data_IF_513444915667
#
_entry.id   IF_513444915667
#
_cell.length_a   1.000
_cell.length_b   1.000
_cell.length_c   1.000
_cell.angle_alpha   90.00
_cell.angle_beta   90.00
_cell.angle_gamma   90.00
#
_symmetry.space_group_name_H-M   'P 1'
#
loop_
_entity.id
_entity.type
_entity.pdbx_description
1 polymer ?
#
# COMPACT_ATOMS: atom_id res chain seq x y z
N UNK A 1 8.08 -32.25 7.41
CA UNK A 1 7.04 -33.44 6.53
C UNK A 1 6.15 -32.47 6.10
N UNK A 2 5.03 -32.19 7.50
CA UNK A 2 3.91 -31.33 6.88
C UNK A 2 3.36 -30.57 6.07
N UNK A 3 4.58 -29.27 6.55
CA UNK A 3 5.08 -27.90 5.50
C UNK A 3 5.25 -28.32 4.08
N UNK A 4 6.45 -29.53 4.11
CA UNK A 4 6.96 -29.38 2.54
C UNK A 4 5.59 -30.30 2.12
N UNK A 5 4.96 -31.47 2.06
CA UNK A 5 3.93 -31.85 1.69
C UNK A 5 2.74 -30.48 1.56
N UNK A 6 2.09 -29.84 1.93
CA UNK A 6 1.74 -28.47 1.66
C UNK A 6 2.58 -27.56 0.47
N UNK A 7 3.59 -27.51 0.75
CA UNK A 7 4.37 -26.89 -0.43
C UNK A 7 4.18 -27.10 -2.00
N UNK A 8 4.51 -28.07 -1.59
CA UNK A 8 4.26 -29.14 -3.03
C UNK A 8 3.22 -28.94 -3.52
N UNK A 9 2.15 -29.38 -3.01
CA UNK A 9 0.67 -29.09 -3.63
C UNK A 9 0.34 -27.49 -3.63
N UNK A 10 1.11 -26.57 -3.39
CA UNK A 10 0.69 -25.18 -3.66
C UNK A 10 1.60 -24.83 -4.67
N UNK A 11 2.99 -25.36 -4.72
CA UNK A 11 3.24 -24.96 -6.06
C UNK A 11 3.21 -25.41 -7.03
N UNK A 12 1.94 -26.70 -7.68
CA UNK A 12 1.25 -26.77 -8.45
C UNK A 12 0.31 -25.92 -8.88
N UNK A 13 -0.21 -24.98 -8.00
CA UNK A 13 -1.19 -24.00 -7.99
C UNK A 13 -0.29 -22.82 -8.75
N UNK A 14 0.42 -22.76 -8.00
CA UNK A 14 1.36 -20.77 -7.64
C UNK A 14 0.87 -20.43 -9.35
N UNK A 15 1.15 -20.92 -10.44
CA UNK A 15 1.49 -20.26 -11.70
C UNK A 15 -0.04 -19.25 -11.80
N UNK A 16 -1.58 -20.51 -12.16
CA UNK A 16 -2.44 -20.07 -12.24
C UNK A 16 -2.85 -18.65 -10.68
N UNK A 17 -2.57 -19.06 -9.73
CA UNK A 17 -2.68 -17.85 -8.93
C UNK A 17 -2.05 -16.50 -9.13
N UNK A 18 -0.61 -17.20 -9.58
CA UNK A 18 -0.33 -15.63 -10.08
C UNK A 18 -0.71 -14.93 -11.78
N UNK A 19 -1.18 -15.90 -12.57
CA UNK A 19 -2.16 -14.83 -13.87
C UNK A 19 -3.04 -14.70 -13.37
N UNK A 20 -3.73 -15.12 -12.46
CA UNK A 20 -5.48 -14.35 -11.88
C UNK A 20 -5.28 -13.54 -11.59
N UNK A 21 -3.50 -13.17 -10.28
CA UNK A 21 -3.71 -11.92 -9.72
C UNK A 21 -3.06 -10.97 -10.68
N UNK A 22 -2.13 -11.14 -11.29
CA UNK A 22 -1.45 -10.14 -12.49
C UNK A 22 -2.88 -9.80 -13.60
N UNK A 23 -3.50 -10.49 -13.59
CA UNK A 23 -4.78 -10.11 -14.62
C UNK A 23 -5.59 -8.84 -13.91
N UNK A 24 -5.81 -9.27 -12.78
CA UNK A 24 -6.77 -8.29 -12.14
C UNK A 24 -6.45 -7.08 -11.45
N UNK A 25 -4.94 -7.16 -11.38
CA UNK A 25 -4.61 -5.91 -10.45
C UNK A 25 -3.81 -5.21 -11.81
N UNK A 26 -3.78 -5.50 -13.00
CA UNK A 26 -3.33 -5.16 -14.37
C UNK A 26 -4.49 -4.22 -14.55
N UNK A 27 -5.95 -4.90 -14.90
CA UNK A 27 -7.41 -4.19 -14.75
C UNK A 27 -7.74 -3.30 -13.78
N UNK A 28 -7.34 -3.39 -12.63
CA UNK A 28 -7.64 -2.54 -11.61
C UNK A 28 -7.05 -1.15 -12.25
N UNK A 29 -5.78 -1.44 -12.09
CA UNK A 29 -4.71 -0.17 -12.58
C UNK A 29 -5.00 0.67 -13.64
N UNK A 30 -5.84 0.00 -14.83
CA UNK A 30 -6.38 0.58 -16.11
C UNK A 30 -6.91 1.35 -15.66
N UNK A 31 -8.15 0.53 -14.58
CA UNK A 31 -9.79 0.85 -14.41
C UNK A 31 -9.43 2.25 -13.18
N UNK A 32 -8.22 2.62 -12.66
CA UNK A 32 -7.98 3.06 -11.89
C UNK A 32 -7.34 4.81 -11.86
N UNK A 33 -7.00 4.44 -13.68
CA UNK A 33 -5.97 5.91 -13.80
C UNK A 33 -6.82 7.04 -13.93
N UNK A 34 -5.80 7.73 -13.90
CA UNK A 34 -6.37 9.64 -13.33
C UNK A 34 -7.48 9.62 -12.26
N UNK A 35 -7.30 9.00 -11.80
CA UNK A 35 -7.34 9.35 -9.76
C UNK A 35 -6.68 10.29 -9.46
N UNK A 36 -6.43 11.74 -9.67
CA UNK A 36 -6.18 12.43 -8.68
C UNK A 36 -6.07 12.89 -7.68
N UNK A 37 -4.57 12.25 -6.58
CA UNK A 37 -4.45 12.17 -5.38
C UNK A 37 -4.38 10.72 -5.33
N UNK A 38 -4.15 9.84 -5.85
CA UNK A 38 -4.26 8.13 -5.31
C UNK A 38 -3.05 7.88 -6.81
N UNK A 39 -1.52 7.74 -6.39
CA UNK A 39 -0.73 7.32 -7.00
C UNK A 39 -1.01 5.46 -7.19
N UNK A 40 -0.82 4.71 -8.56
CA UNK A 40 -1.00 3.54 -8.86
C UNK A 40 0.58 2.76 -8.77
N UNK A 41 0.33 1.78 -8.04
CA UNK A 41 1.83 0.89 -8.11
C UNK A 41 2.54 1.02 -9.28
N UNK A 42 3.45 1.13 -9.82
CA UNK A 42 4.09 0.64 -11.02
C UNK A 42 5.12 -0.63 -11.07
N UNK A 43 4.90 -1.92 -11.76
CA UNK A 43 5.92 -2.70 -11.83
C UNK A 43 7.59 -2.11 -12.11
N UNK A 44 8.41 -2.72 -11.19
CA UNK A 44 10.23 -2.22 -11.91
C UNK A 44 9.79 -2.77 -13.70
N UNK A 45 10.73 -1.39 -14.15
CA UNK A 45 11.27 -1.98 -15.21
C UNK A 45 11.80 -3.93 -15.53
N UNK A 46 11.11 -4.40 -16.11
CA UNK A 46 11.85 -5.96 -16.52
C UNK A 46 10.89 -6.73 -15.51
N UNK A 47 10.18 -6.38 -14.61
CA UNK A 47 9.80 -7.45 -13.22
C UNK A 47 8.07 -7.27 -13.85
N UNK A 48 7.82 -9.12 -13.04
CA UNK A 48 6.53 -9.23 -13.44
C UNK A 48 5.88 -9.70 -12.36
N UNK A 49 5.40 -8.55 -11.43
CA UNK A 49 4.76 -8.85 -9.70
C UNK A 49 4.04 -9.96 -9.73
N UNK A 50 4.18 -11.04 -8.50
CA UNK A 50 2.90 -11.52 -8.71
C UNK A 50 1.33 -11.03 -7.63
N UNK A 51 1.60 -9.87 -7.06
CA UNK A 51 0.54 -8.77 -6.60
C UNK A 51 0.24 -9.45 -5.22
N UNK A 52 1.03 -9.65 -4.42
CA UNK A 52 0.57 -9.96 -3.28
C UNK A 52 -0.23 -9.38 -2.11
N UNK A 53 -0.11 -7.73 -2.55
CA UNK A 53 -0.74 -7.06 -2.60
C UNK A 53 -1.11 -5.89 -3.80
N UNK A 54 -1.89 -5.16 -3.76
CA UNK A 54 -1.93 -3.93 -4.32
C UNK A 54 -1.58 -2.38 -3.71
N UNK A 55 -0.60 -2.18 -3.64
CA UNK A 55 -0.29 -1.19 -2.84
C UNK A 55 -0.28 0.34 -3.63
N UNK A 56 -1.34 1.35 -3.37
CA UNK A 56 -1.70 2.53 -3.92
C UNK A 56 -0.79 3.93 -2.94
N UNK A 57 -0.49 4.80 -3.30
CA UNK A 57 -0.39 5.90 -2.21
C UNK A 57 -1.10 6.83 -2.53
N UNK A 58 -1.48 7.47 -1.37
CA UNK A 58 -2.06 8.95 -1.36
C UNK A 58 -1.59 10.34 -1.95
N UNK A 59 -1.80 10.93 -2.28
CA UNK A 59 -1.27 12.67 -2.27
C UNK A 59 -1.61 13.48 -1.60
N UNK A 60 -1.93 13.64 -0.35
CA UNK A 60 -2.51 14.35 0.62
C UNK A 60 -3.27 15.82 0.29
N UNK A 61 -2.07 16.46 -0.14
CA UNK A 61 -2.72 17.91 -0.91
C UNK A 61 -3.37 18.13 -1.95
N UNK A 62 -3.61 16.39 -3.03
CA UNK A 62 -4.34 16.31 -3.98
C UNK A 62 -5.63 15.53 -4.07
N UNK A 63 -5.36 14.83 -2.68
CA UNK A 63 -6.89 13.68 -2.43
C UNK A 63 -7.60 14.81 -1.37
N UNK A 64 -7.01 15.59 -0.24
CA UNK A 64 -7.75 15.95 0.90
C UNK A 64 -7.78 15.13 2.26
N UNK A 65 -7.00 14.01 1.72
CA UNK A 65 -6.91 13.30 2.98
C UNK A 65 -5.36 12.58 2.94
N UNK A 66 -5.37 12.02 4.64
CA UNK A 66 -3.78 11.00 4.37
C UNK A 66 -4.12 9.27 4.25
N UNK A 67 -3.15 8.79 4.19
CA UNK A 67 -3.85 7.28 4.40
C UNK A 67 -3.94 6.58 5.13
N UNK A 68 -4.58 6.92 6.20
CA UNK A 68 -5.64 6.64 7.52
C UNK A 68 -6.52 6.81 7.80
N UNK A 69 -7.24 8.03 6.85
CA UNK A 69 -8.41 8.40 6.27
C UNK A 69 -8.80 7.67 4.88
N UNK A 70 -7.83 7.68 4.13
CA UNK A 70 -8.47 7.24 2.87
C UNK A 70 -8.50 5.52 2.88
N UNK A 71 -7.59 4.65 4.06
CA UNK A 71 -7.93 3.24 4.37
C UNK A 71 -8.85 3.05 4.91
N UNK A 72 -9.23 4.32 6.18
CA UNK A 72 -10.42 4.04 6.79
C UNK A 72 -11.62 4.25 6.31
N UNK A 73 -11.89 5.37 4.98
CA UNK A 73 -12.99 5.09 4.01
C UNK A 73 -13.44 3.98 3.38
N UNK A 74 -12.06 3.14 2.62
CA UNK A 74 -12.06 2.09 1.87
C UNK A 74 -12.59 0.79 2.68
N UNK A 75 -12.32 0.87 4.09
CA UNK A 75 -12.75 -0.40 4.82
C UNK A 75 -14.23 0.25 4.66
N UNK A 76 -14.94 1.27 5.04
CA UNK A 76 -15.73 1.62 5.32
C UNK A 76 -17.31 1.05 4.29
N UNK A 77 -16.42 1.14 2.99
CA UNK A 77 -16.94 0.43 1.70
C UNK A 77 -16.25 -0.66 1.67
N UNK A 78 -15.84 -1.94 2.91
CA UNK A 78 -16.21 -3.21 2.66
C UNK A 78 -14.72 -3.74 1.91
N UNK A 79 -13.74 -2.66 1.72
CA UNK A 79 -12.47 -3.23 1.11
C UNK A 79 -11.57 -3.44 1.86
N UNK A 80 -10.87 -4.89 1.53
CA UNK A 80 -9.95 -5.08 2.57
C UNK A 80 -8.87 -4.14 2.41
N UNK A 81 -8.61 -2.74 2.77
CA UNK A 81 -7.53 -1.75 2.74
C UNK A 81 -7.44 -1.65 4.12
N UNK A 82 -6.06 -1.57 4.29
CA UNK A 82 -4.93 -0.69 5.61
C UNK A 82 -4.14 -0.27 4.82
N UNK A 83 -3.81 1.08 5.93
CA UNK A 83 -3.04 1.97 5.91
C UNK A 83 -1.29 1.72 6.33
N UNK A 84 -0.41 2.29 5.61
CA UNK A 84 0.67 1.81 5.57
C UNK A 84 1.12 -0.02 5.10
N UNK A 85 2.35 0.00 5.35
CA UNK A 85 2.97 -0.73 5.47
C UNK A 85 3.22 -2.23 6.29
N UNK A 86 4.70 -1.34 6.43
CA UNK A 86 5.53 -2.36 8.01
C UNK A 86 5.52 -1.67 9.06
N UNK A 87 4.71 -0.22 9.16
CA UNK A 87 4.88 0.92 10.05
C UNK A 87 5.93 1.90 9.95
N UNK A 88 7.08 1.03 9.85
CA UNK A 88 8.54 2.23 10.20
C UNK A 88 9.73 1.39 9.29
N UNK A 89 10.95 1.70 8.45
CA UNK A 89 11.26 1.43 7.72
C UNK A 89 12.26 0.48 8.98
N UNK A 90 12.66 -0.49 8.15
CA UNK A 90 13.09 -1.58 8.84
C UNK A 90 15.14 -1.48 9.62
N UNK A 91 15.61 -0.74 8.86
CA UNK A 91 16.51 -0.03 9.95
C UNK A 91 16.44 0.90 10.89
N UNK A 92 14.88 1.43 11.53
CA UNK A 92 14.86 2.16 12.65
C UNK A 92 14.13 1.29 13.67
N UNK A 93 13.96 -0.24 13.19
CA UNK A 93 13.82 -1.06 14.23
C UNK A 93 14.79 -0.91 15.41
N UNK A 94 14.41 -0.96 16.82
CA UNK A 94 15.19 -1.13 18.24
C UNK A 94 16.51 -2.01 17.95
N UNK A 95 16.52 -3.20 17.10
CA UNK A 95 17.43 -4.06 17.36
C UNK A 95 18.56 -3.31 16.84
N UNK A 96 18.37 -2.84 15.46
CA UNK A 96 19.81 -1.89 14.57
C UNK A 96 19.95 -0.43 14.93
N UNK A 97 18.70 0.10 15.74
CA UNK A 97 18.79 1.61 16.29
C UNK A 97 19.68 1.46 17.38
N UNK A 98 19.57 0.61 18.51
CA UNK A 98 20.40 0.40 19.69
C UNK A 98 21.59 -0.67 19.36
N UNK A 99 21.77 -1.18 17.95
CA UNK A 99 22.67 -2.50 18.28
C UNK A 99 22.46 -3.64 18.90
N UNK A 100 21.46 -4.15 19.01
CA UNK A 100 21.23 -5.33 20.44
C UNK A 100 21.09 -6.49 19.83
N UNK A 101 21.15 -6.66 18.45
CA UNK A 101 21.57 -8.17 18.00
C UNK A 101 22.25 -9.17 18.00
N UNK A 102 23.60 -8.75 18.95
CA UNK A 102 24.27 -9.71 19.43
C UNK A 102 24.43 -9.13 20.80
N UNK A 103 24.05 -10.26 22.11
CA UNK A 103 23.81 -9.94 23.63
C UNK A 103 25.34 -10.33 23.99
N UNK A 104 26.40 -11.04 23.28
CA UNK A 104 27.57 -11.81 23.28
C UNK A 104 28.56 -11.70 22.48
N UNK A 105 29.06 -10.40 22.40
CA UNK A 105 30.54 -10.31 21.73
C UNK A 105 30.23 -8.76 20.60
N UNK A 106 31.42 -8.44 20.62
CA UNK A 106 31.03 -7.25 19.12
C UNK A 106 30.88 -7.83 17.85
N UNK A 107 29.74 -6.16 17.16
CA UNK A 107 28.99 -6.54 16.26
C UNK A 107 30.36 -6.86 15.29
N UNK A 108 30.17 -8.16 14.47
CA UNK A 108 30.64 -8.55 13.82
C UNK A 108 31.09 -7.55 11.80
N UNK A 109 30.68 -6.63 12.07
CA UNK A 109 30.60 -5.35 10.98
C UNK A 109 30.76 -4.17 12.01
N UNK A 110 31.40 -3.06 11.03
CA UNK A 110 31.48 -1.80 12.22
C UNK A 110 30.00 -1.23 12.13
N UNK A 111 30.21 -0.23 13.00
CA UNK A 111 28.57 0.00 13.59
C UNK A 111 28.16 1.36 12.90
N UNK A 112 26.63 1.30 12.47
CA UNK A 112 26.66 2.23 11.34
C UNK A 112 25.70 2.98 12.33
N UNK A 113 25.59 4.09 12.40
CA UNK A 113 24.08 4.75 12.82
C UNK A 113 23.15 4.97 11.88
N UNK A 114 22.15 4.24 12.92
CA UNK A 114 21.03 3.99 11.89
C UNK A 114 19.36 5.33 12.65
N UNK A 115 18.98 5.89 11.74
CA UNK A 115 18.13 7.03 11.96
C UNK A 115 17.18 6.90 10.68
N UNK A 116 16.16 7.98 11.05
CA UNK A 116 15.06 8.85 10.38
C UNK A 116 16.32 9.45 9.11
N UNK A 117 15.72 9.79 8.19
CA UNK A 117 16.45 10.45 7.07
C UNK A 117 17.18 9.72 5.99
N UNK A 118 17.58 8.08 6.36
CA UNK A 118 18.93 7.61 5.71
C UNK A 118 18.10 7.35 4.62
N UNK A 119 16.89 6.98 4.38
CA UNK A 119 16.29 6.67 3.29
C UNK A 119 14.65 7.38 2.96
N UNK A 120 14.94 8.48 2.44
CA UNK A 120 13.61 9.66 2.35
C UNK A 120 12.71 8.95 1.70
N UNK A 121 13.24 8.77 0.57
CA UNK A 121 11.68 7.78 -0.50
C UNK A 121 11.64 7.08 0.10
N UNK A 122 11.81 5.71 0.61
CA UNK A 122 11.10 4.74 1.40
C UNK A 122 10.45 5.06 2.83
N UNK A 123 10.98 5.88 3.18
CA UNK A 123 10.22 6.95 4.40
C UNK A 123 8.65 6.96 3.91
N UNK A 124 8.71 8.01 2.80
CA UNK A 124 7.30 9.04 2.14
C UNK A 124 6.72 7.54 1.35
N UNK A 125 7.16 6.49 1.11
CA UNK A 125 6.13 5.51 0.51
C UNK A 125 5.64 5.00 1.79
N UNK A 126 6.24 4.33 2.80
CA UNK A 126 5.70 3.93 4.25
C UNK A 126 4.36 4.85 4.80
N UNK A 127 4.39 6.02 4.75
CA UNK A 127 3.79 7.10 5.13
C UNK A 127 2.88 7.60 4.52
N UNK A 128 2.36 6.87 3.12
CA UNK A 128 1.81 7.06 1.90
C UNK A 128 1.30 6.02 1.64
N UNK A 129 1.74 4.61 1.65
CA UNK A 129 0.75 3.63 1.24
C UNK A 129 -0.67 3.28 1.86
N UNK A 130 -1.10 2.81 0.84
CA UNK A 130 -2.64 2.17 1.54
C UNK A 130 -2.82 0.70 0.55
N UNK A 131 -2.86 -0.05 1.49
CA UNK A 131 -2.59 -1.83 0.74
C UNK A 131 -4.42 -2.12 1.00
N UNK A 132 -4.23 -2.60 -0.53
CA UNK A 132 -5.47 -3.46 -0.86
C UNK A 132 -5.13 -5.02 -0.65
N UNK A 133 -5.44 -5.55 -0.09
CA UNK A 133 -5.15 -7.43 -0.16
C UNK A 133 -5.96 -8.20 -1.49
N UNK A 134 -4.87 -8.70 -2.14
CA UNK A 134 -5.20 -9.26 -3.28
C UNK A 134 -5.61 -11.02 -3.23
N UNK A 135 -6.86 -11.44 -4.10
CA UNK A 135 -7.62 -12.79 -3.90
C UNK A 135 -7.61 -13.11 -5.54
N UNK A 136 -6.76 -14.52 -5.55
CA UNK A 136 -7.29 -15.53 -6.77
C UNK A 136 -8.49 -15.43 -7.22
N UNK A 137 -9.48 -15.54 -6.00
CA UNK A 137 -10.90 -15.97 -6.56
C UNK A 137 -11.78 -14.41 -6.83
N UNK A 138 -11.15 -13.38 -6.57
CA UNK A 138 -11.87 -11.84 -7.27
C UNK A 138 -12.54 -12.28 -8.41
N UNK A 139 -13.95 -12.04 -8.88
CA UNK A 139 -14.41 -11.84 -10.28
C UNK A 139 -14.29 -10.48 -10.74
N UNK A 140 -15.14 -10.81 -12.05
CA UNK A 140 -15.44 -9.36 -12.66
C UNK A 140 -16.34 -8.69 -11.85
N UNK A 141 -17.30 -9.12 -11.35
CA UNK A 141 -18.25 -7.75 -10.24
C UNK A 141 -17.45 -7.33 -9.20
N UNK A 142 -16.27 -8.22 -8.65
CA UNK A 142 -15.41 -7.59 -7.32
C UNK A 142 -14.62 -6.69 -7.79
N UNK A 143 -13.79 -7.05 -9.41
CA UNK A 143 -13.18 -6.17 -9.73
C UNK A 143 -14.30 -4.79 -10.25
N UNK A 144 -15.14 -4.49 -10.32
CA UNK A 144 -16.12 -3.44 -10.77
C UNK A 144 -16.36 -2.79 -9.80
N UNK A 145 -17.03 -3.54 -8.38
CA UNK A 145 -17.46 -3.01 -7.26
C UNK A 145 -15.99 -2.26 -6.28
N UNK A 146 -15.02 -2.55 -6.42
CA UNK A 146 -13.91 -2.40 -6.20
C UNK A 146 -13.16 -0.99 -7.04
N UNK A 147 -13.40 -0.94 -8.39
CA UNK A 147 -12.97 0.14 -8.58
C UNK A 147 -14.47 1.45 -8.38
N UNK A 148 -15.41 0.65 -7.93
CA UNK A 148 -16.41 1.89 -7.87
C UNK A 148 -16.21 2.54 -6.17
N UNK A 149 -15.69 1.45 -5.69
CA UNK A 149 -15.46 2.35 -4.24
C UNK A 149 -14.70 2.99 -4.09
N UNK A 150 -13.18 2.76 -4.69
CA UNK A 150 -12.32 3.78 -4.70
C UNK A 150 -12.16 5.04 -5.26
N UNK A 151 -13.10 4.87 -6.78
CA UNK A 151 -13.54 6.16 -7.32
C UNK A 151 -14.49 6.96 -6.13
N UNK A 152 -15.20 6.44 -6.08
CA UNK A 152 -16.42 7.50 -4.60
C UNK A 152 -16.23 7.57 -3.31
N UNK A 153 -14.87 7.08 -2.82
CA UNK A 153 -14.07 7.42 -1.82
C UNK A 153 -13.07 8.72 -2.56
N UNK A 154 -12.06 8.49 -3.48
CA UNK A 154 -11.52 9.46 -3.71
C UNK A 154 -12.35 10.94 -4.04
N UNK A 155 -13.33 10.79 -4.89
CA UNK A 155 -14.22 11.70 -5.22
C UNK A 155 -14.70 12.62 -3.59
N UNK A 156 -15.00 11.85 -3.18
CA UNK A 156 -16.23 12.25 -1.80
C UNK A 156 -14.69 13.43 -1.09
N UNK A 157 -13.72 12.61 -0.48
CA UNK A 157 -12.81 13.53 -0.15
C UNK A 157 -12.20 14.50 -0.75
N UNK A 158 -12.36 14.69 -2.31
CA UNK A 158 -11.65 15.84 -2.93
C UNK A 158 -12.74 17.08 -2.84
N UNK A 159 -14.33 16.51 -2.76
CA UNK A 159 -15.10 17.88 -2.52
C UNK A 159 -15.38 17.92 -1.36
N UNK A 160 -15.28 17.42 -0.40
CA UNK A 160 -15.48 17.74 0.90
C UNK A 160 -14.26 18.14 1.44
N UNK A 161 -12.95 18.19 1.23
CA UNK A 161 -11.65 19.48 0.93
C UNK A 161 -12.17 20.53 0.43
N UNK A 162 -12.61 20.82 -0.46
CA UNK A 162 -12.97 22.19 -1.18
C UNK A 162 -13.55 22.42 -0.83
N UNK A 163 -14.67 22.50 0.03
CA UNK A 163 -16.19 22.81 1.10
C UNK A 163 -15.79 23.07 2.15
N UNK A 164 -14.67 22.79 2.64
CA UNK A 164 -13.77 23.38 3.99
C UNK A 164 -12.91 25.02 3.89
N UNK A 165 -12.42 24.41 2.35
CA UNK A 165 -11.79 25.93 1.99
C UNK A 165 -12.65 27.60 1.66
N UNK A 166 -13.95 27.40 1.65
CA UNK A 166 -14.45 28.48 1.18
C UNK A 166 -15.15 29.42 2.29
N UNK A 167 -15.04 29.24 3.28
CA UNK A 167 -15.49 30.00 4.43
C UNK A 167 -14.30 30.51 5.51
N UNK A 168 -13.70 31.48 4.36
CA UNK A 168 -13.31 33.07 5.55
C UNK A 168 -12.79 34.03 4.46
N UNK A 169 -13.88 34.55 3.76
CA UNK A 169 -13.89 36.01 3.65
C UNK A 169 -15.07 36.56 3.37
N UNK A 170 -15.38 36.99 4.83
CA UNK A 170 -15.97 38.24 4.70
C UNK A 170 -15.75 39.45 6.13
N UNK A 171 -15.21 40.25 5.87
CA UNK A 171 -15.33 41.03 6.72
C UNK A 171 -16.19 42.54 6.06
N UNK A 172 -16.18 43.15 6.91
CA UNK A 172 -15.80 44.43 7.33
C UNK A 172 -15.64 44.02 9.17
#
# INVERSE_FOLDING_TARGET
>A
ELQGAVALAQLEKLTDIVLRRRRWCQRLSERLQGIEGVLLPQPTPGCNPSWWFYMMRVVPEALGANADEFAEALRAEGLPASAHYIGQPVYEYPIFAQHTAFERGTHAYQSRAYGRGLCPVAEEILETSVLLAVNEGYTEQDLEETVFAIRRVAQWFRQSGKRGGAATSSSP
#
